data_IF_441731278878
#
_entry.id   IF_441731278878
#
_cell.length_a   1.000
_cell.length_b   1.000
_cell.length_c   1.000
_cell.angle_alpha   90.00
_cell.angle_beta   90.00
_cell.angle_gamma   90.00
#
_symmetry.space_group_name_H-M   'P 1'
#
loop_
_entity.id
_entity.type
_entity.pdbx_description
1 polymer ?
#
# COMPACT_ATOMS: atom_id res chain seq x y z
N UNK A 1 -21.42 -0.34 -18.16
CA UNK A 1 -21.53 -0.70 -17.18
C UNK A 1 -22.14 -2.18 -17.51
N UNK A 2 -21.59 -3.41 -16.52
CA UNK A 2 -21.92 -4.44 -16.57
C UNK A 2 -23.85 -4.77 -16.48
N UNK A 3 -24.66 -5.52 -17.56
CA UNK A 3 -25.89 -5.95 -17.18
C UNK A 3 -25.92 -7.07 -16.27
N UNK A 4 -27.33 -6.92 -15.30
CA UNK A 4 -27.51 -7.65 -14.32
C UNK A 4 -27.04 -9.21 -14.93
N UNK A 5 -28.07 -9.56 -15.79
CA UNK A 5 -27.39 -11.10 -16.48
C UNK A 5 -26.15 -11.09 -16.35
N UNK A 6 -25.49 -10.63 -16.67
CA UNK A 6 -23.74 -10.95 -17.55
C UNK A 6 -23.21 -11.26 -15.79
N UNK A 7 -23.62 -10.47 -14.42
CA UNK A 7 -22.80 -11.56 -13.07
C UNK A 7 -23.18 -13.06 -13.12
N UNK A 8 -24.42 -13.05 -13.39
CA UNK A 8 -24.23 -14.40 -12.89
C UNK A 8 -23.83 -15.66 -14.27
N UNK A 9 -22.81 -15.28 -14.93
CA UNK A 9 -21.86 -15.91 -15.96
C UNK A 9 -20.28 -15.73 -15.77
N UNK A 10 -20.01 -14.68 -14.93
CA UNK A 10 -18.91 -14.20 -14.70
C UNK A 10 -17.70 -15.63 -14.05
N UNK A 11 -16.85 -15.80 -14.95
CA UNK A 11 -16.00 -16.67 -14.83
C UNK A 11 -15.06 -16.12 -13.38
N UNK A 12 -14.67 -17.37 -12.25
CA UNK A 12 -13.84 -16.39 -11.26
C UNK A 12 -12.68 -15.59 -12.03
N UNK A 13 -11.70 -15.77 -12.95
CA UNK A 13 -10.47 -15.62 -13.70
C UNK A 13 -10.97 -14.09 -14.21
N UNK A 14 -12.35 -13.84 -14.39
CA UNK A 14 -12.81 -12.72 -14.62
C UNK A 14 -12.80 -11.72 -13.20
N UNK A 15 -13.31 -12.05 -12.50
CA UNK A 15 -13.66 -11.32 -11.15
C UNK A 15 -12.44 -11.25 -10.53
N UNK A 16 -11.58 -12.07 -10.49
CA UNK A 16 -9.97 -11.95 -10.11
C UNK A 16 -9.41 -10.71 -11.22
N UNK A 17 -9.80 -10.67 -12.55
CA UNK A 17 -8.64 -9.47 -13.29
C UNK A 17 -9.52 -8.32 -13.03
N UNK A 18 -10.76 -8.24 -12.84
CA UNK A 18 -11.49 -7.07 -12.53
C UNK A 18 -11.26 -6.80 -11.27
N UNK A 19 -11.36 -7.19 -9.95
CA UNK A 19 -10.64 -7.16 -8.55
C UNK A 19 -9.01 -6.42 -8.47
N UNK A 20 -8.44 -7.47 -9.36
CA UNK A 20 -7.11 -6.41 -9.84
C UNK A 20 -6.89 -5.39 -9.77
N UNK A 21 -8.09 -4.95 -10.83
CA UNK A 21 -8.15 -3.48 -11.58
C UNK A 21 -8.65 -2.54 -11.02
N UNK A 22 -9.95 -2.76 -9.71
CA UNK A 22 -10.39 -2.21 -9.15
C UNK A 22 -9.20 -1.85 -8.21
N UNK A 23 -8.81 -2.68 -7.68
CA UNK A 23 -7.43 -2.28 -6.20
C UNK A 23 -6.20 -1.53 -6.64
N UNK A 24 -6.19 -1.65 -7.52
CA UNK A 24 -5.14 -0.87 -8.20
C UNK A 24 -5.59 0.57 -8.45
N UNK A 25 -6.73 0.83 -8.77
CA UNK A 25 -7.73 1.80 -8.74
C UNK A 25 -7.53 2.18 -7.67
N UNK A 26 -7.99 1.60 -6.11
CA UNK A 26 -8.12 2.35 -4.78
C UNK A 26 -6.64 2.72 -4.50
N UNK A 27 -5.88 2.11 -5.05
CA UNK A 27 -4.52 2.70 -4.57
C UNK A 27 -4.29 3.89 -5.08
N UNK A 28 -4.20 3.83 -6.64
CA UNK A 28 -4.28 4.95 -7.53
C UNK A 28 -4.69 5.98 -7.40
N UNK A 29 -5.56 6.31 -6.42
CA UNK A 29 -6.45 7.28 -6.29
C UNK A 29 -5.79 7.80 -4.77
N UNK A 30 -5.43 7.28 -3.79
CA UNK A 30 -4.93 7.41 -3.36
C UNK A 30 -4.47 8.75 -2.70
N UNK A 31 -4.29 10.10 -2.55
CA UNK A 31 -3.23 11.00 -1.78
C UNK A 31 -2.12 10.72 -1.42
N UNK A 32 -1.91 9.63 -0.43
CA UNK A 32 -0.77 9.41 -0.05
C UNK A 32 0.00 8.04 -0.76
N UNK A 33 1.37 8.71 -0.68
CA UNK A 33 2.15 7.12 -1.68
C UNK A 33 1.77 5.92 -0.42
N UNK A 34 2.47 5.05 -1.65
CA UNK A 34 1.98 3.51 -1.43
C UNK A 34 3.07 3.13 -2.14
N UNK A 35 3.97 2.46 -1.07
CA UNK A 35 5.08 1.78 -2.16
C UNK A 35 4.87 0.01 -0.80
N UNK A 36 4.52 -1.16 -2.24
CA UNK A 36 4.09 -2.36 -1.85
C UNK A 36 5.85 -3.40 -2.65
N UNK A 37 6.07 -3.93 -1.46
CA UNK A 37 7.31 -4.68 -1.40
C UNK A 37 6.95 -6.23 -1.05
N UNK A 38 7.64 -7.12 -2.00
CA UNK A 38 7.44 -8.48 -1.68
C UNK A 38 9.04 -9.23 -0.51
N UNK A 39 8.56 -10.13 -0.03
CA UNK A 39 9.20 -10.59 0.98
C UNK A 39 10.86 -10.70 0.69
N UNK A 40 11.27 -10.25 -0.38
CA UNK A 40 12.60 -9.86 -0.91
C UNK A 40 12.99 -8.36 -0.87
N UNK A 41 12.15 -7.82 -0.48
CA UNK A 41 12.04 -6.07 -0.46
C UNK A 41 12.27 -5.40 -1.61
N UNK A 42 11.91 -6.49 -3.27
CA UNK A 42 11.74 -5.50 -4.37
C UNK A 42 10.72 -5.14 -4.18
N UNK A 43 10.60 -3.85 -4.60
CA UNK A 43 9.02 -2.64 -4.90
C UNK A 43 8.14 -3.81 -6.07
N UNK A 44 6.92 -4.04 -6.01
CA UNK A 44 6.12 -4.53 -6.89
C UNK A 44 5.11 -3.75 -6.89
N UNK A 45 4.63 -2.75 -6.11
CA UNK A 45 3.73 -2.01 -6.92
C UNK A 45 4.17 -0.35 -6.37
N UNK A 46 3.98 0.67 -7.19
CA UNK A 46 4.04 2.00 -6.29
C UNK A 46 2.78 2.76 -7.09
N UNK A 47 2.29 3.42 -6.17
CA UNK A 47 0.83 4.19 -6.87
C UNK A 47 1.04 5.39 -7.31
N UNK A 48 0.14 6.24 -8.05
CA UNK A 48 0.57 7.61 -8.62
C UNK A 48 1.37 8.70 -7.85
N UNK A 49 0.52 8.39 -6.38
CA UNK A 49 1.16 9.34 -5.55
C UNK A 49 2.85 9.12 -4.93
N UNK A 50 3.19 7.81 -5.04
CA UNK A 50 4.62 7.75 -4.76
C UNK A 50 5.56 8.04 -5.54
N UNK A 51 5.22 7.36 -6.66
CA UNK A 51 5.74 7.81 -8.10
C UNK A 51 5.88 9.63 -8.19
N UNK A 52 5.12 9.98 -8.12
CA UNK A 52 5.18 11.77 -8.29
C UNK A 52 6.30 11.83 -6.90
N UNK A 53 6.00 11.55 -5.67
CA UNK A 53 6.80 11.83 -4.76
C UNK A 53 8.17 12.13 -4.97
N UNK A 54 8.60 10.40 -5.47
CA UNK A 54 10.17 9.60 -5.71
C UNK A 54 10.21 10.35 -7.17
N UNK A 55 9.59 11.08 -8.01
CA UNK A 55 9.64 11.02 -9.19
C UNK A 55 10.28 10.50 -9.91
N UNK A 56 9.85 9.28 -10.14
CA UNK A 56 9.94 8.16 -10.62
C UNK A 56 9.55 6.24 -10.47
N UNK A 57 9.22 5.77 -11.41
CA UNK A 57 8.83 4.53 -11.11
C UNK A 57 9.85 3.68 -10.35
N UNK A 58 10.16 3.53 -9.25
CA UNK A 58 10.95 2.26 -9.00
C UNK A 58 10.49 0.33 -8.85
N UNK A 59 9.04 0.40 -9.34
CA UNK A 59 8.96 -1.10 -9.29
C UNK A 59 9.92 -2.16 -10.38
N UNK A 60 10.54 -2.65 -9.55
CA UNK A 60 11.66 -4.05 -9.95
C UNK A 60 12.81 -3.49 -9.04
N UNK A 61 13.30 -2.74 -8.53
CA UNK A 61 14.08 -2.31 -7.60
C UNK A 61 14.22 -2.82 -6.52
N UNK A 62 14.74 -2.75 -5.35
CA UNK A 62 15.19 -3.23 -3.96
C UNK A 62 14.92 -1.42 -3.73
N UNK A 63 13.97 -1.96 -2.36
CA UNK A 63 13.41 -0.82 -1.78
C UNK A 63 14.86 -0.12 -1.05
N UNK A 64 15.69 -1.11 -0.12
CA UNK A 64 16.89 -0.95 0.25
C UNK A 64 18.21 -0.49 -0.53
N UNK A 65 17.69 -0.29 -1.71
CA UNK A 65 18.93 0.92 -2.28
C UNK A 65 18.53 1.97 -2.64
N UNK A 66 17.55 2.13 -2.24
CA UNK A 66 16.23 3.57 -2.01
C UNK A 66 16.68 4.67 -0.81
N UNK A 67 16.94 3.83 0.08
CA UNK A 67 17.38 4.27 1.49
C UNK A 67 18.55 3.86 2.29
N UNK A 68 18.84 4.67 3.24
CA UNK A 68 20.73 4.77 4.00
C UNK A 68 20.72 3.27 4.67
N UNK A 69 21.42 2.74 4.91
CA UNK A 69 21.68 1.49 5.81
C UNK A 69 20.92 1.75 6.84
N UNK A 70 20.88 2.51 7.76
CA UNK A 70 20.13 2.72 9.28
C UNK A 70 18.77 2.73 8.89
N UNK A 71 18.08 2.72 7.82
CA UNK A 71 16.46 2.60 7.48
C UNK A 71 16.25 1.48 6.86
N UNK A 72 17.89 1.01 6.36
CA UNK A 72 17.43 -0.77 5.81
C UNK A 72 17.36 -1.51 7.38
N UNK A 73 18.11 -1.18 8.12
CA UNK A 73 18.04 -2.12 9.03
C UNK A 73 16.80 -1.98 10.09
N UNK A 74 15.97 -0.84 10.06
CA UNK A 74 14.64 -0.35 10.51
C UNK A 74 13.82 -1.30 9.81
N UNK A 75 14.36 -1.73 8.68
CA UNK A 75 13.18 -2.87 7.54
C UNK A 75 13.49 -3.68 7.72
N UNK A 76 14.69 -4.57 7.94
CA UNK A 76 15.08 -6.03 8.17
C UNK A 76 14.12 -6.24 10.16
N UNK A 77 14.75 -5.10 11.08
CA UNK A 77 14.04 -5.30 12.10
C UNK A 77 12.57 -5.42 11.96
N UNK A 78 11.71 -4.57 11.17
CA UNK A 78 10.02 -4.60 11.00
C UNK A 78 9.77 -5.90 10.62
N UNK A 79 10.59 -6.81 9.35
CA UNK A 79 9.75 -7.84 8.83
C UNK A 79 10.22 -8.79 9.93
N UNK A 80 11.50 -8.95 10.69
CA UNK A 80 11.72 -10.07 11.49
C UNK A 80 10.35 -9.94 12.33
N UNK A 81 10.10 -8.97 13.16
CA UNK A 81 9.02 -8.59 13.76
C UNK A 81 7.45 -9.72 13.44
N UNK A 82 7.02 -9.05 12.04
CA UNK A 82 6.01 -9.81 11.05
C UNK A 82 6.70 -11.50 11.34
N UNK A 83 7.67 -12.00 11.13
CA UNK A 83 8.01 -13.49 11.04
C UNK A 83 7.45 -13.55 12.79
N UNK A 84 7.45 -13.47 13.29
CA UNK A 84 7.47 -13.78 14.91
C UNK A 84 6.19 -14.06 15.32
N UNK A 85 5.07 -13.61 14.61
CA UNK A 85 3.39 -13.62 14.69
C UNK A 85 3.00 -13.49 13.58
N UNK A 86 1.84 -14.01 13.20
CA UNK A 86 0.79 -13.74 12.98
C UNK A 86 -0.44 -12.65 12.50
N UNK A 87 -0.05 -11.63 14.41
CA UNK A 87 -0.79 -11.55 14.67
C UNK A 87 0.01 -9.79 14.84
N UNK A 88 0.98 -9.95 14.69
CA UNK A 88 2.07 -8.95 14.12
C UNK A 88 1.75 -7.82 12.75
N UNK A 89 1.14 -7.04 12.51
CA UNK A 89 0.64 -6.80 11.21
C UNK A 89 0.66 -5.19 11.18
N UNK A 90 0.70 -4.64 11.66
CA UNK A 90 0.81 -2.88 11.88
C UNK A 90 1.72 -2.18 12.82
N UNK A 91 3.33 -1.64 12.41
CA UNK A 91 3.77 -0.90 13.39
C UNK A 91 4.25 0.49 12.87
N UNK A 92 3.84 1.02 13.79
CA UNK A 92 3.99 2.76 13.44
C UNK A 92 5.76 3.34 13.51
N UNK A 93 6.67 3.35 12.17
CA UNK A 93 7.75 3.65 12.48
C UNK A 93 8.15 5.18 12.09
N UNK A 94 7.59 6.29 11.55
CA UNK A 94 8.04 6.81 11.82
C UNK A 94 7.26 8.43 11.74
N UNK A 95 7.51 9.74 12.23
CA UNK A 95 6.70 10.72 12.26
C UNK A 95 7.38 12.19 11.64
N UNK A 96 6.75 12.04 10.28
CA UNK A 96 6.91 13.57 9.83
C UNK A 96 6.40 14.86 10.01
N UNK A 97 6.79 15.52 10.89
CA UNK A 97 6.36 16.94 11.50
C UNK A 97 6.01 18.15 10.29
N UNK A 98 7.16 17.77 9.27
CA UNK A 98 7.09 18.54 8.76
C UNK A 98 5.66 18.90 7.09
N UNK A 99 5.28 17.32 7.41
CA UNK A 99 4.28 16.72 6.42
C UNK A 99 2.98 16.56 6.96
N UNK A 100 2.67 16.67 8.29
CA UNK A 100 2.28 16.49 9.78
C UNK A 100 1.61 15.00 9.45
N UNK A 101 2.12 14.07 9.12
CA UNK A 101 1.75 12.66 8.89
C UNK A 101 2.87 11.79 9.87
N UNK A 102 2.16 10.59 10.13
CA UNK A 102 2.23 9.29 10.37
C UNK A 102 2.71 8.01 9.40
N UNK A 103 3.84 7.44 9.97
CA UNK A 103 3.98 7.02 8.66
C UNK A 103 4.22 5.04 9.58
N UNK A 104 3.33 4.65 8.83
CA UNK A 104 3.49 2.87 9.61
C UNK A 104 4.04 1.50 8.52
N UNK A 105 5.03 0.72 8.76
CA UNK A 105 4.69 -0.51 7.67
C UNK A 105 3.23 -1.77 8.44
N UNK A 106 2.96 -2.18 6.84
CA UNK A 106 1.85 -3.33 7.34
C UNK A 106 2.30 -3.99 7.02
N UNK A 107 2.65 -5.26 7.67
CA UNK A 107 2.31 -6.68 6.67
C UNK A 107 1.85 -7.22 5.91
N UNK A 108 1.89 -7.68 4.65
CA UNK A 108 0.79 -8.51 3.82
C UNK A 108 1.16 -9.93 3.60
N UNK A 109 -0.37 -10.98 4.09
CA UNK A 109 -0.15 -12.17 4.51
C UNK A 109 -1.31 -12.63 3.26
N UNK A 110 -1.09 -14.20 2.83
CA UNK A 110 -1.77 -15.16 2.34
C UNK A 110 -2.82 -15.61 3.15
N UNK A 111 -3.86 -16.52 2.65
CA UNK A 111 -5.01 -16.44 3.55
C UNK A 111 -4.70 -17.41 4.29
N UNK A 112 -3.73 -18.19 4.79
CA UNK A 112 -3.44 -18.90 5.80
C UNK A 112 -2.22 -18.13 6.76
N UNK A 113 -1.94 -16.96 6.39
CA UNK A 113 -1.15 -16.12 7.71
C UNK A 113 0.35 -16.09 7.26
N UNK A 114 0.72 -16.73 5.95
CA UNK A 114 2.03 -16.57 5.90
C UNK A 114 2.39 -15.17 5.03
N UNK A 115 3.33 -14.57 5.58
CA UNK A 115 3.75 -13.20 4.88
C UNK A 115 4.18 -13.61 3.75
N UNK A 116 3.94 -12.46 2.69
CA UNK A 116 4.17 -12.40 1.68
C UNK A 116 4.60 -10.78 1.29
N UNK A 117 4.31 -10.08 1.66
CA UNK A 117 5.13 -9.13 1.62
C UNK A 117 4.77 -7.67 2.79
N UNK A 118 4.97 -6.72 2.40
CA UNK A 118 4.74 -5.49 3.03
C UNK A 118 4.55 -4.11 2.55
N UNK A 119 3.91 -3.41 2.89
CA UNK A 119 3.86 -1.90 2.41
C UNK A 119 4.06 -1.05 3.47
N UNK A 120 4.62 0.42 2.91
CA UNK A 120 4.68 1.47 4.22
C UNK A 120 3.43 2.36 3.50
N UNK A 121 2.07 2.54 4.79
CA UNK A 121 1.54 3.38 5.01
C UNK A 121 1.54 4.76 5.40
N UNK A 122 1.47 5.50 4.49
CA UNK A 122 1.06 7.10 5.33
C UNK A 122 -0.21 7.73 5.55
N UNK A 123 0.08 8.27 6.30
CA UNK A 123 -1.68 9.18 7.36
C UNK A 123 -1.27 10.63 7.77
N UNK A 124 -1.96 11.45 6.47
CA UNK A 124 -1.91 13.05 6.78
C UNK A 124 -2.75 12.99 7.46
N UNK A 125 -2.53 13.83 8.90
CA UNK A 125 -2.99 14.44 10.22
C UNK A 125 -3.80 16.02 10.01
N UNK A 126 -3.51 16.63 8.76
CA UNK A 126 -4.13 17.52 8.60
C UNK A 126 -5.98 17.48 9.06
N UNK A 127 -6.77 18.55 9.19
CA UNK A 127 -8.04 18.73 9.11
C UNK A 127 -8.47 18.86 7.65
N UNK A 128 -9.71 18.32 7.30
CA UNK A 128 -10.01 18.17 6.22
C UNK A 128 -10.77 19.94 5.97
N UNK A 129 -10.52 20.30 4.58
CA UNK A 129 -10.74 22.07 4.24
C UNK A 129 -11.84 21.70 3.63
N UNK A 130 -11.92 20.95 2.38
CA UNK A 130 -13.15 20.74 1.61
C UNK A 130 -14.32 20.60 2.45
N UNK A 131 -15.68 21.40 1.89
CA UNK A 131 -16.47 20.84 2.61
C UNK A 131 -17.24 19.81 1.82
N UNK A 132 -18.41 19.33 3.32
CA UNK A 132 -18.98 18.18 2.98
C UNK A 132 -19.79 18.33 1.65
N UNK A 133 -19.51 16.85 0.85
CA UNK A 133 -20.92 17.24 -0.62
C UNK A 133 -22.48 17.24 0.06
N UNK A 134 -22.75 18.28 -0.72
CA UNK A 134 -24.29 18.70 -0.36
C UNK A 134 -24.97 18.07 -1.89
N UNK A 135 -25.98 17.14 -1.92
CA UNK A 135 -26.71 16.94 -2.86
C UNK A 135 -27.46 18.03 -3.65
N UNK A 136 -27.67 18.37 -4.87
CA UNK A 136 -28.41 19.17 -5.54
C UNK A 136 -29.64 19.07 -5.16
N UNK A 137 -30.81 19.59 -5.15
CA UNK A 137 -32.05 19.32 -4.68
C UNK A 137 -32.85 19.62 -6.39
#
# INVERSE_FOLDING_TARGET
>A
MMRPNQKEHMTAEWRNKMLNKLLKSVLDQDTAPVVVCDIDDIIVYMNQSAIKRYHKDLTGKSVKDCHPPKANEQIDKVVAWFRESKDNNIIYTYRNDEENKDVYMVALRDDDGTLIGYYEKHEYRNKETVGLYQPKK
#
